data_IF_967587323408
#
_entry.id   IF_967587323408
#
_cell.length_a   1.000
_cell.length_b   1.000
_cell.length_c   1.000
_cell.angle_alpha   90.00
_cell.angle_beta   90.00
_cell.angle_gamma   90.00
#
_symmetry.space_group_name_H-M   'P 1'
#
loop_
_entity.id
_entity.type
_entity.pdbx_description
1 polymer ?
#
# COMPACT_ATOMS: atom_id res chain seq x y z
N UNK A 1 -19.90 -22.49 4.39
CA UNK A 1 -19.39 -21.04 4.05
C UNK A 1 -17.89 -20.59 4.05
N UNK A 2 -17.65 -20.66 3.12
CA UNK A 2 -16.53 -20.39 2.68
C UNK A 2 -16.48 -18.59 2.34
N UNK A 3 -16.20 -18.03 3.52
CA UNK A 3 -15.68 -16.60 3.48
C UNK A 3 -14.70 -16.57 2.45
N UNK A 4 -15.38 -15.89 1.68
CA UNK A 4 -14.24 -15.66 0.77
C UNK A 4 -13.97 -14.57 0.86
N UNK A 5 -12.21 -14.60 1.03
CA UNK A 5 -10.97 -13.66 1.29
C UNK A 5 -11.13 -12.51 -0.02
N UNK A 6 -11.80 -12.64 -1.04
CA UNK A 6 -11.47 -11.49 -1.74
C UNK A 6 -12.00 -10.40 -1.16
N UNK A 7 -13.16 -9.96 -0.23
CA UNK A 7 -13.18 -8.68 0.44
C UNK A 7 -12.50 -8.41 1.46
N UNK A 8 -12.02 -8.95 1.71
CA UNK A 8 -10.91 -8.54 3.18
C UNK A 8 -10.30 -7.41 3.12
N UNK A 9 -9.17 -6.84 2.11
CA UNK A 9 -8.80 -6.05 1.85
C UNK A 9 -9.56 -4.86 1.90
N UNK A 10 -10.89 -4.42 1.12
CA UNK A 10 -11.90 -3.40 0.62
C UNK A 10 -12.47 -3.13 2.55
N UNK A 11 -12.71 -4.47 3.19
CA UNK A 11 -13.37 -4.15 4.51
C UNK A 11 -12.03 -3.57 5.44
N UNK A 12 -10.94 -3.92 5.43
CA UNK A 12 -9.86 -2.79 6.16
C UNK A 12 -9.43 -1.64 4.96
N UNK A 13 -10.39 -1.43 4.47
CA UNK A 13 -9.99 0.03 3.73
C UNK A 13 -8.88 0.01 2.76
N UNK A 14 -8.28 -1.22 2.27
CA UNK A 14 -7.21 -0.76 1.35
C UNK A 14 -7.72 -1.30 -0.16
N UNK A 15 -7.50 -0.70 -0.94
CA UNK A 15 -7.67 -0.47 -2.09
C UNK A 15 -6.20 -1.27 -2.97
N UNK A 16 -6.91 -1.86 -4.08
CA UNK A 16 -5.43 -2.08 -5.24
C UNK A 16 -4.55 -1.18 -5.54
N UNK A 17 -3.70 -0.95 -5.48
CA UNK A 17 -2.66 -0.13 -5.96
C UNK A 17 -2.42 0.92 -7.31
N UNK A 18 -2.44 -0.26 -8.21
CA UNK A 18 -3.20 0.29 -9.58
C UNK A 18 -4.15 0.65 -9.96
N UNK A 19 -5.43 0.43 -8.88
CA UNK A 19 -6.11 0.75 -9.15
C UNK A 19 -6.52 2.70 -9.03
N UNK A 20 -6.15 3.49 -10.14
CA UNK A 20 -6.04 4.87 -10.12
C UNK A 20 -7.13 5.53 -10.06
N UNK A 21 -8.54 4.51 -10.46
CA UNK A 21 -9.75 5.68 -9.81
C UNK A 21 -10.19 5.49 -9.00
N UNK A 22 -9.41 4.46 -7.86
CA UNK A 22 -10.06 4.51 -5.84
C UNK A 22 -8.96 5.74 -5.37
N UNK A 23 -8.24 6.08 -6.17
CA UNK A 23 -7.20 7.67 -5.72
C UNK A 23 -7.96 9.30 -6.26
N UNK A 24 -8.83 9.82 -6.28
CA UNK A 24 -8.91 10.59 -7.15
C UNK A 24 -8.37 12.16 -7.12
N UNK A 25 -7.74 12.46 -6.03
CA UNK A 25 -6.30 13.24 -5.73
C UNK A 25 -5.36 13.69 -6.67
N UNK A 26 -5.26 14.43 -7.40
CA UNK A 26 -3.65 14.23 -8.12
C UNK A 26 -2.37 14.16 -7.78
N UNK A 27 -2.38 15.04 -6.21
CA UNK A 27 -1.15 14.56 -5.32
C UNK A 27 -1.09 13.21 -4.66
N UNK A 28 -2.32 12.26 -4.51
CA UNK A 28 -1.96 10.79 -4.22
C UNK A 28 -1.96 9.88 -5.93
N UNK A 29 -2.42 10.37 -7.22
CA UNK A 29 -2.10 9.45 -8.05
C UNK A 29 -0.72 10.23 -8.27
N UNK A 30 0.24 11.01 -8.28
CA UNK A 30 1.43 11.22 -7.95
C UNK A 30 2.20 10.01 -7.39
N UNK A 31 1.85 9.98 -5.82
CA UNK A 31 2.90 9.57 -5.05
C UNK A 31 2.52 8.19 -5.49
N UNK A 32 1.07 7.78 -5.48
CA UNK A 32 1.19 6.30 -5.96
C UNK A 32 1.60 5.92 -7.41
N UNK A 33 1.92 6.59 -8.45
CA UNK A 33 2.94 6.83 -9.44
C UNK A 33 4.13 6.31 -9.28
N UNK A 34 4.59 7.21 -8.16
CA UNK A 34 6.17 7.18 -7.52
C UNK A 34 6.38 6.02 -6.95
N UNK A 35 5.32 5.65 -6.36
CA UNK A 35 5.61 4.42 -5.49
C UNK A 35 5.87 3.15 -6.04
N UNK A 36 4.81 3.31 -7.22
CA UNK A 36 4.41 1.43 -8.63
C UNK A 36 6.27 1.95 -8.84
N UNK A 37 6.80 3.21 -9.41
CA UNK A 37 8.15 2.95 -9.74
C UNK A 37 8.94 2.61 -9.14
N UNK A 38 9.16 2.97 -7.70
CA UNK A 38 9.50 2.43 -6.54
C UNK A 38 9.87 0.90 -6.25
N UNK A 39 8.44 0.23 -6.57
CA UNK A 39 8.48 -1.10 -6.45
C UNK A 39 8.86 -1.62 -7.57
N UNK A 40 8.67 -1.29 -8.86
CA UNK A 40 9.41 -1.38 -9.94
C UNK A 40 11.13 -1.98 -10.30
N UNK A 41 11.51 -0.54 -9.69
CA UNK A 41 13.06 -0.44 -9.33
C UNK A 41 13.42 -1.57 -8.33
N UNK A 42 12.65 -1.61 -7.55
CA UNK A 42 13.44 -2.90 -6.20
C UNK A 42 12.91 -4.60 -6.80
N UNK A 43 12.20 -4.62 -8.35
CA UNK A 43 12.14 -5.81 -8.95
C UNK A 43 10.84 -6.41 -8.27
N UNK A 44 9.96 -5.92 -7.55
CA UNK A 44 8.73 -6.13 -6.78
C UNK A 44 7.75 -5.72 -8.02
N UNK A 45 6.78 -6.37 -8.10
CA UNK A 45 5.47 -6.52 -9.01
C UNK A 45 4.29 -5.89 -8.03
N UNK A 46 4.34 -4.73 -8.49
CA UNK A 46 3.04 -3.55 -8.23
C UNK A 46 2.06 -4.43 -7.87
N UNK A 47 1.29 -5.46 -9.02
CA UNK A 47 -0.27 -5.92 -8.73
C UNK A 47 -0.84 -6.55 -7.62
N UNK A 48 0.83 -7.35 -7.05
CA UNK A 48 0.96 -7.86 -5.60
C UNK A 48 0.49 -7.27 -4.54
N UNK A 49 -0.02 -5.38 -4.56
CA UNK A 49 0.09 -4.50 -3.65
C UNK A 49 -1.15 -4.07 -3.72
N UNK A 50 -1.74 -3.75 -2.63
CA UNK A 50 -2.75 -2.91 -2.41
C UNK A 50 -2.22 -2.01 -1.16
N UNK A 51 -3.46 -0.46 -1.07
CA UNK A 51 -2.49 0.34 -0.61
C UNK A 51 -3.75 1.05 0.25
N UNK A 52 -3.80 1.65 1.43
CA UNK A 52 -4.73 2.89 1.79
C UNK A 52 -3.41 3.70 2.61
N UNK A 53 -4.22 4.90 2.18
CA UNK A 53 -3.86 6.12 2.97
C UNK A 53 -3.60 6.17 4.68
N UNK A 54 -2.50 6.34 5.15
CA UNK A 54 -2.16 6.64 6.52
C UNK A 54 -2.73 7.67 7.06
N UNK A 55 -3.78 7.95 8.46
CA UNK A 55 -4.12 9.12 9.01
C UNK A 55 -3.12 10.04 8.95
N UNK A 56 -1.69 9.77 8.90
CA UNK A 56 -0.43 11.22 9.17
C UNK A 56 0.42 11.89 8.16
N UNK A 57 -1.30 12.19 7.47
CA UNK A 57 -0.65 12.78 5.95
C UNK A 57 0.11 14.73 6.78
N UNK A 58 1.30 14.91 6.14
CA UNK A 58 1.31 16.69 6.30
C UNK A 58 1.72 17.31 4.93
N UNK A 59 1.98 18.52 4.85
CA UNK A 59 1.73 19.28 3.79
C UNK A 59 2.52 19.33 2.70
N UNK A 60 3.80 18.20 3.83
CA UNK A 60 5.45 18.41 2.53
C UNK A 60 5.31 16.58 2.64
N UNK A 61 4.25 15.50 2.77
CA UNK A 61 4.38 14.34 2.96
C UNK A 61 3.42 12.78 2.68
N UNK A 62 2.93 12.30 1.87
CA UNK A 62 2.17 11.34 1.96
C UNK A 62 2.23 10.06 2.42
N UNK A 63 1.63 9.41 3.43
CA UNK A 63 2.12 8.39 3.78
C UNK A 63 1.08 7.32 3.28
N UNK A 64 1.37 6.19 2.81
CA UNK A 64 0.69 4.88 2.66
C UNK A 64 0.96 3.75 3.47
N UNK A 65 0.21 3.11 3.82
CA UNK A 65 0.06 1.29 4.14
C UNK A 65 -0.11 0.64 2.74
N UNK A 66 1.37 0.13 2.57
CA UNK A 66 1.49 -0.96 1.28
C UNK A 66 1.42 -2.72 2.28
N UNK A 67 0.04 -3.34 1.94
CA UNK A 67 0.36 -4.41 1.88
C UNK A 67 0.17 -5.64 0.92
N UNK A 68 0.80 -6.71 0.90
CA UNK A 68 1.00 -7.57 0.02
C UNK A 68 -0.19 -8.81 -0.12
N UNK A 69 -0.84 -8.94 -1.21
CA UNK A 69 -2.30 -10.03 -1.46
C UNK A 69 -1.83 -11.23 -0.50
N UNK A 70 -0.79 -11.06 0.19
CA UNK A 70 -0.35 -12.80 1.11
C UNK A 70 -1.52 -12.68 2.73
N UNK A 71 -0.86 -10.62 2.85
CA UNK A 71 -1.01 -10.93 3.85
C UNK A 71 -3.07 -10.52 4.23
N UNK A 72 -3.55 -10.82 2.98
CA UNK A 72 -5.24 -11.37 3.08
C UNK A 72 -5.58 -12.73 3.24
N UNK A 73 -4.64 -13.76 3.31
CA UNK A 73 -4.76 -14.99 3.33
C UNK A 73 -5.09 -15.40 4.63
N UNK A 74 -6.19 -16.49 4.91
CA UNK A 74 -6.30 -17.23 5.98
C UNK A 74 -5.43 -17.10 6.83
N UNK A 75 -4.39 -17.83 6.79
CA UNK A 75 -2.97 -17.83 7.83
C UNK A 75 -2.91 -16.91 8.32
N UNK A 76 -3.11 -15.63 7.43
CA UNK A 76 -2.32 -13.99 7.68
C UNK A 76 -3.55 -13.09 8.25
N UNK A 77 -4.78 -13.84 8.63
CA UNK A 77 -5.65 -12.56 8.84
C UNK A 77 -6.00 -11.86 10.17
N UNK A 78 -4.83 -12.72 11.00
CA UNK A 78 -5.11 -12.12 12.55
C UNK A 78 -3.29 -12.33 12.91
N UNK A 79 -3.09 -12.44 11.66
CA UNK A 79 -1.40 -11.41 12.26
C UNK A 79 -1.32 -9.88 12.56
N UNK A 80 -0.51 -9.34 13.06
CA UNK A 80 -0.46 -8.40 13.66
C UNK A 80 0.77 -7.80 12.89
N UNK A 81 1.34 -6.65 12.08
CA UNK A 81 2.33 -6.34 11.52
C UNK A 81 2.74 -6.38 10.09
N UNK A 82 3.30 -7.38 9.77
CA UNK A 82 4.17 -7.75 8.91
C UNK A 82 3.84 -9.09 8.22
N UNK A 83 2.27 -9.45 8.05
CA UNK A 83 1.96 -10.94 8.42
C UNK A 83 2.75 -11.83 6.56
N UNK A 84 2.97 -11.31 5.71
CA UNK A 84 3.61 -11.13 4.27
C UNK A 84 4.52 -11.32 4.43
N UNK A 85 5.86 -10.93 5.15
CA UNK A 85 6.69 -10.36 5.58
C UNK A 85 7.36 -9.30 4.53
N UNK A 86 6.33 -9.44 3.23
CA UNK A 86 6.73 -7.61 2.58
C UNK A 86 5.56 -6.59 3.09
N UNK A 87 4.82 -6.61 3.77
CA UNK A 87 4.21 -5.11 4.13
C UNK A 87 4.82 -4.08 4.55
N UNK A 88 4.74 -2.70 4.24
CA UNK A 88 5.78 -1.80 4.80
C UNK A 88 4.39 -0.47 4.48
N UNK A 89 5.46 0.47 5.09
CA UNK A 89 4.89 2.35 4.95
C UNK A 89 5.79 2.62 3.65
N UNK A 90 5.09 3.31 2.81
CA UNK A 90 5.64 4.09 1.66
C UNK A 90 5.21 5.64 2.02
N UNK A 91 6.55 6.12 2.09
CA UNK A 91 6.45 7.78 2.24
C UNK A 91 7.16 8.59 0.74
N UNK A 92 6.18 9.06 0.64
CA UNK A 92 6.05 10.02 -0.90
C UNK A 92 6.47 11.56 -0.04
N UNK A 93 7.70 11.81 -0.21
CA UNK A 93 8.20 13.69 0.02
C UNK A 93 7.55 14.28 -1.84
N UNK A 94 6.75 15.42 -1.34
CA UNK A 94 6.32 15.90 -2.30
C UNK A 94 7.09 17.16 -2.38
N UNK A 95 7.99 17.42 -1.94
CA UNK A 95 8.86 18.39 -2.31
C UNK A 95 10.08 17.65 -3.40
N UNK A 96 11.19 16.68 -2.99
CA UNK A 96 11.91 16.03 -3.31
C UNK A 96 11.91 15.12 -4.06
N UNK A 97 10.74 14.77 -4.36
CA UNK A 97 9.45 13.99 -5.25
C UNK A 97 10.14 12.39 -4.89
N UNK A 98 10.69 12.16 -3.68
CA UNK A 98 11.83 10.89 -3.22
C UNK A 98 10.56 10.06 -2.85
N UNK A 99 10.46 8.47 -3.27
CA UNK A 99 9.74 7.31 -2.27
C UNK A 99 10.79 6.70 -1.24
N UNK A 100 10.48 6.81 0.07
CA UNK A 100 11.34 5.89 1.38
C UNK A 100 10.36 4.88 1.84
N UNK A 101 10.83 3.28 1.62
CA UNK A 101 9.88 2.39 1.93
C UNK A 101 10.56 2.26 3.88
N UNK A 102 9.66 2.26 4.68
CA UNK A 102 10.07 1.81 5.82
C UNK A 102 8.69 0.49 6.00
N UNK A 103 10.03 -0.98 6.58
CA UNK A 103 9.57 -1.88 6.86
C UNK A 103 8.20 -1.37 8.18
N UNK A 104 7.11 -2.18 8.17
CA UNK A 104 6.29 -1.79 9.45
C UNK A 104 6.98 -2.68 10.57
N UNK A 105 7.23 -2.08 11.79
CA UNK A 105 7.97 -2.45 13.35
C UNK A 105 6.27 -2.51 14.10
#
# INVERSE_FOLDING_TARGET
>A
MENSSSDAPKKLGYQRLLDMSAFPEEQRKEAIGAIIAELQNRKENPNEFYAKFGSDQTASKIILELAHENSFKAENINKVGNPSGKDRKAIYDLVNKKVDFLLWR
#
